data_IF_308791184764
#
_entry.id   IF_308791184764
#
_cell.length_a   1.000
_cell.length_b   1.000
_cell.length_c   1.000
_cell.angle_alpha   90.00
_cell.angle_beta   90.00
_cell.angle_gamma   90.00
#
_symmetry.space_group_name_H-M   'P 1'
#
loop_
_entity.id
_entity.type
_entity.pdbx_description
1 polymer ?
#
# COMPACT_ATOMS: atom_id res chain seq x y z
N UNK A 1 5.89 -7.91 -11.71
CA UNK A 1 5.41 -8.35 -10.33
C UNK A 1 6.38 -7.35 -9.10
N UNK A 2 6.11 -7.00 -8.20
CA UNK A 2 6.90 -6.31 -7.25
C UNK A 2 6.29 -6.80 -5.73
N UNK A 3 7.22 -6.72 -4.34
CA UNK A 3 7.29 -6.88 -3.28
C UNK A 3 6.41 -5.90 -2.55
N UNK A 4 5.40 -6.37 -2.09
CA UNK A 4 4.52 -5.43 -1.58
C UNK A 4 5.41 -4.46 -0.09
N UNK A 5 6.47 -4.84 0.32
CA UNK A 5 7.46 -3.74 0.86
C UNK A 5 7.75 -2.75 -0.13
N UNK A 6 7.90 -2.83 -0.98
CA UNK A 6 8.37 -1.51 -2.09
C UNK A 6 7.11 -0.77 -2.30
N UNK A 7 5.69 -1.38 -2.67
CA UNK A 7 4.70 -0.69 -2.34
C UNK A 7 4.56 -0.08 -1.47
N UNK A 8 4.56 -0.32 0.14
CA UNK A 8 4.64 0.08 1.39
C UNK A 8 5.15 1.59 1.69
N UNK A 9 6.83 1.03 0.70
CA UNK A 9 8.10 2.10 0.98
C UNK A 9 7.59 3.78 0.06
N UNK A 10 7.00 3.05 -1.42
CA UNK A 10 6.96 4.02 -2.25
C UNK A 10 5.70 4.84 -1.93
N UNK A 11 4.41 4.48 -1.12
CA UNK A 11 3.39 5.25 -0.72
C UNK A 11 3.61 5.96 0.33
N UNK A 12 4.47 5.27 1.45
CA UNK A 12 5.36 6.39 2.59
C UNK A 12 6.19 7.72 1.81
N UNK A 13 7.21 7.30 0.60
CA UNK A 13 8.00 8.15 0.17
C UNK A 13 7.26 8.85 -0.52
N UNK A 14 6.96 8.61 -1.64
CA UNK A 14 6.28 9.60 -2.44
C UNK A 14 5.11 10.30 -2.95
N UNK A 15 4.08 9.53 -1.86
CA UNK A 15 2.78 9.63 -1.79
C UNK A 15 2.78 9.82 -0.39
N UNK A 16 3.03 10.15 1.11
CA UNK A 16 2.76 10.54 2.22
C UNK A 16 2.28 9.89 3.08
N UNK A 17 2.19 8.60 2.52
CA UNK A 17 1.43 7.66 3.59
C UNK A 17 2.16 7.22 4.89
N UNK A 18 1.66 7.20 5.99
CA UNK A 18 1.89 6.50 7.23
C UNK A 18 1.87 5.22 7.19
N UNK A 19 2.52 4.23 7.96
CA UNK A 19 2.19 3.27 8.80
C UNK A 19 2.03 3.01 10.12
N UNK A 20 0.19 2.55 10.29
CA UNK A 20 -0.47 2.57 11.27
C UNK A 20 -0.14 1.49 11.89
N UNK A 21 -0.09 0.17 11.61
CA UNK A 21 0.18 -1.10 11.73
C UNK A 21 -0.25 -2.06 11.01
N UNK A 22 0.07 -3.42 11.41
CA UNK A 22 0.02 -4.84 10.77
C UNK A 22 -1.01 -5.17 10.80
N UNK A 23 -1.83 -6.20 9.94
CA UNK A 23 -2.87 -6.88 10.45
C UNK A 23 -2.21 -8.14 11.44
N UNK A 24 -3.16 -8.80 11.99
CA UNK A 24 -2.72 -9.57 12.96
C UNK A 24 -2.10 -11.14 12.64
N UNK A 25 -1.58 -11.66 11.30
CA UNK A 25 -1.03 -12.53 10.47
C UNK A 25 0.29 -12.03 10.81
N UNK A 26 0.67 -10.51 10.66
CA UNK A 26 1.72 -9.60 9.88
C UNK A 26 1.79 -9.47 8.44
N UNK A 27 0.73 -10.41 7.79
CA UNK A 27 1.27 -10.30 6.19
C UNK A 27 1.02 -9.49 5.86
N UNK A 28 0.30 -8.43 6.48
CA UNK A 28 -0.39 -6.79 5.32
C UNK A 28 0.22 -5.40 6.31
N UNK A 29 0.27 -4.64 5.92
CA UNK A 29 0.36 -3.13 6.28
C UNK A 29 -0.44 -2.30 6.43
N UNK A 30 -1.32 -2.15 7.00
CA UNK A 30 -2.22 -0.59 6.95
C UNK A 30 -1.40 0.60 7.33
N UNK A 31 -1.56 0.90 5.97
CA UNK A 31 -1.15 2.47 5.81
C UNK A 31 -2.48 3.72 5.72
N UNK A 32 -1.87 5.34 6.43
CA UNK A 32 -2.72 6.15 6.14
C UNK A 32 -2.37 7.46 5.48
N UNK A 33 -3.13 8.15 5.06
CA UNK A 33 -2.49 9.93 4.63
C UNK A 33 -4.06 10.22 4.74
N UNK A 34 -4.15 11.15 5.45
CA UNK A 34 -5.46 12.14 6.03
C UNK A 34 -6.58 10.94 5.96
N UNK A 35 -7.89 11.39 5.68
CA UNK A 35 -8.86 10.15 5.70
C UNK A 35 -8.84 8.82 4.73
N UNK A 36 -7.82 9.14 4.08
CA UNK A 36 -7.38 7.57 3.16
C UNK A 36 -6.27 6.43 3.92
N UNK A 37 -7.08 5.23 3.48
CA UNK A 37 -6.69 4.04 4.48
C UNK A 37 -6.48 3.20 3.08
N UNK A 38 -5.25 2.68 3.70
CA UNK A 38 -5.01 1.54 2.32
C UNK A 38 -4.22 0.87 3.29
N UNK A 39 -4.51 -1.48 2.36
CA UNK A 39 -3.69 -2.35 2.79
C UNK A 39 -2.90 -2.76 2.04
N UNK A 40 -1.62 -2.94 2.68
CA UNK A 40 -0.39 -3.55 1.49
C UNK A 40 -0.08 -4.54 2.17
N UNK A 41 -0.74 -5.87 1.20
CA UNK A 41 0.40 -7.36 1.71
C UNK A 41 1.74 -7.53 0.98
N UNK A 42 1.98 -7.90 2.38
CA UNK A 42 3.73 -8.30 2.25
C UNK A 42 3.62 -9.65 1.55
N UNK A 43 3.74 -9.43 0.06
CA UNK A 43 4.24 -10.73 -0.40
C UNK A 43 4.37 -10.06 -1.98
N UNK A 44 4.48 -11.04 -2.89
CA UNK A 44 4.48 -10.60 -4.24
C UNK A 44 2.66 -10.17 -4.70
N UNK A 45 2.99 -8.86 -5.53
CA UNK A 45 1.72 -8.34 -6.01
C UNK A 45 2.26 -8.69 -7.57
N UNK A 46 0.96 -8.67 -8.51
CA UNK A 46 0.60 -8.80 -9.94
C UNK A 46 0.96 -7.01 -9.64
N UNK A 47 0.81 -6.65 -10.96
CA UNK A 47 0.50 -5.17 -11.56
C UNK A 47 -0.71 -4.78 -11.21
N UNK A 48 -1.36 -5.88 -11.75
CA UNK A 48 -3.08 -5.76 -11.50
C UNK A 48 -3.35 -4.71 -9.87
N UNK A 49 -2.53 -6.28 -9.05
CA UNK A 49 -2.75 -5.43 -7.49
C UNK A 49 -2.19 -4.83 -6.71
N UNK A 50 -1.26 -3.78 -7.47
CA UNK A 50 -0.68 -3.16 -7.47
C UNK A 50 -1.32 -2.00 -7.72
N UNK A 51 -1.40 -1.77 -9.12
CA UNK A 51 -2.85 -0.94 -9.40
C UNK A 51 -4.22 -0.92 -8.71
N UNK A 52 -4.65 -1.52 -8.65
CA UNK A 52 -5.71 -1.86 -7.17
C UNK A 52 -5.67 -1.10 -6.01
N UNK A 53 -4.69 -1.22 -5.46
CA UNK A 53 -4.10 -0.89 -4.32
C UNK A 53 -4.02 0.59 -4.39
N UNK A 54 -3.27 1.08 -4.93
CA UNK A 54 -2.70 2.35 -5.66
C UNK A 54 -4.15 3.20 -5.64
N UNK A 55 -5.41 2.75 -6.66
CA UNK A 55 -6.18 3.29 -7.30
C UNK A 55 -7.41 3.27 -5.48
N UNK A 56 -7.33 2.70 -4.67
CA UNK A 56 -8.16 2.17 -3.57
C UNK A 56 -7.66 3.27 -2.53
N UNK A 57 -6.11 3.89 -2.65
CA UNK A 57 -5.41 4.65 -1.98
C UNK A 57 -5.95 6.16 -2.56
N UNK A 58 -6.16 6.04 -3.90
CA UNK A 58 -6.36 7.33 -4.93
C UNK A 58 -5.14 7.98 -4.99
N UNK A 59 -4.27 7.00 -5.43
CA UNK A 59 -2.76 7.24 -5.83
C UNK A 59 -2.52 6.79 -7.19
N UNK A 60 -2.75 7.59 -8.07
CA UNK A 60 -2.54 7.04 -9.49
C UNK A 60 -3.22 8.03 -10.54
N UNK A 61 -2.40 7.85 -11.92
CA UNK A 61 -3.30 8.81 -12.51
C UNK A 61 -4.45 8.13 -13.25
N UNK A 62 -5.37 8.77 -13.45
CA UNK A 62 -6.59 8.91 -13.99
C UNK A 62 -6.46 7.94 -15.12
#
# INVERSE_FOLDING_TARGET
MIHGENLAKDLRCEHGFVHVGRTRDGNAVVMRRSEKWTVVPLRWLTEEAVDTIKAQAGVGSV
#
